data_IF_836164367743
#
_entry.id   IF_836164367743
#
_cell.length_a   1.000
_cell.length_b   1.000
_cell.length_c   1.000
_cell.angle_alpha   90.00
_cell.angle_beta   90.00
_cell.angle_gamma   90.00
#
_symmetry.space_group_name_H-M   'P 1'
#
loop_
_entity.id
_entity.type
_entity.pdbx_description
1 polymer ?
#
# COMPACT_ATOMS: atom_id res chain seq x y z
N UNK A 1 13.42 12.04 0.54
CA UNK A 1 12.28 12.51 1.68
C UNK A 1 11.04 11.60 1.73
N UNK A 2 10.77 11.35 3.14
CA UNK A 2 9.50 11.22 3.47
C UNK A 2 8.28 12.19 3.58
N UNK A 3 7.24 11.54 3.45
CA UNK A 3 6.21 12.51 3.80
C UNK A 3 5.69 13.54 4.69
N UNK A 4 5.85 12.80 6.11
CA UNK A 4 5.93 13.68 7.59
C UNK A 4 6.97 14.31 7.96
N UNK A 5 8.54 14.18 6.92
CA UNK A 5 8.80 15.27 7.08
C UNK A 5 8.68 16.92 7.09
N UNK A 6 9.71 17.81 8.12
CA UNK A 6 9.77 19.20 7.30
C UNK A 6 10.18 19.45 6.39
N UNK A 7 11.25 18.54 5.76
CA UNK A 7 11.87 18.66 4.68
C UNK A 7 10.99 18.74 3.45
N UNK A 8 10.13 17.15 3.78
CA UNK A 8 9.01 17.39 2.88
C UNK A 8 8.03 18.26 2.41
N UNK A 9 7.71 18.93 4.10
CA UNK A 9 6.81 19.84 3.89
C UNK A 9 7.09 21.52 2.90
N UNK A 10 8.48 21.80 3.82
CA UNK A 10 9.34 22.64 2.64
C UNK A 10 9.51 22.72 1.28
N UNK A 11 9.57 21.24 0.89
CA UNK A 11 9.99 20.86 -0.74
C UNK A 11 8.77 20.86 -1.19
N UNK A 12 7.01 20.56 -0.87
CA UNK A 12 5.88 20.63 -1.24
C UNK A 12 5.71 21.94 -1.68
N UNK A 13 5.50 22.71 -0.04
CA UNK A 13 5.25 24.22 0.02
C UNK A 13 6.36 25.09 -1.51
N UNK A 14 7.25 24.71 -1.59
CA UNK A 14 7.84 25.37 -2.64
C UNK A 14 7.59 25.19 -4.31
N UNK A 15 7.24 23.67 -3.99
CA UNK A 15 7.01 23.26 -5.54
C UNK A 15 5.55 23.59 -5.87
N UNK A 16 4.47 24.02 -4.93
CA UNK A 16 3.30 24.13 -4.86
C UNK A 16 3.13 25.63 -5.21
N UNK A 17 3.72 26.81 -4.51
CA UNK A 17 4.00 28.22 -4.57
C UNK A 17 4.12 28.11 -6.03
N UNK A 18 5.26 27.77 -6.43
CA UNK A 18 5.51 28.13 -7.87
C UNK A 18 5.42 27.72 -8.94
N UNK A 19 4.24 26.47 -8.74
CA UNK A 19 3.38 25.68 -9.92
C UNK A 19 2.47 26.82 -9.74
N UNK A 20 1.44 27.10 -8.85
CA UNK A 20 0.68 28.17 -9.01
C UNK A 20 0.89 29.68 -9.11
N UNK A 21 2.07 30.37 -9.38
CA UNK A 21 2.72 31.36 -9.67
C UNK A 21 2.27 31.45 -10.99
N UNK A 22 2.68 30.28 -11.74
CA UNK A 22 2.82 30.82 -13.47
C UNK A 22 1.13 29.92 -13.77
N UNK A 23 0.80 31.47 -14.97
CA UNK A 23 -0.53 30.52 -15.24
C UNK A 23 -0.81 29.85 -16.66
N UNK A 24 0.65 29.91 -17.75
CA UNK A 24 1.06 28.68 -18.81
C UNK A 24 1.43 27.07 -17.90
N UNK A 25 0.34 26.51 -18.82
CA UNK A 25 0.23 24.71 -18.23
C UNK A 25 1.72 24.11 -18.59
N UNK A 26 2.34 24.53 -19.72
CA UNK A 26 3.91 24.22 -19.87
C UNK A 26 4.85 24.16 -18.71
N UNK A 27 5.06 25.26 -18.29
CA UNK A 27 5.75 25.93 -17.07
C UNK A 27 4.88 25.11 -15.61
N UNK A 28 4.31 24.79 -15.37
CA UNK A 28 2.98 23.99 -14.31
C UNK A 28 3.51 22.72 -14.49
N UNK A 29 3.85 21.90 -15.85
CA UNK A 29 4.37 20.78 -16.23
C UNK A 29 5.88 20.67 -15.61
N UNK A 30 6.50 21.53 -16.26
CA UNK A 30 7.85 21.65 -15.70
C UNK A 30 8.29 21.72 -14.58
N UNK A 31 7.62 22.20 -13.50
CA UNK A 31 7.90 22.65 -12.01
C UNK A 31 7.45 21.05 -11.77
N UNK A 32 6.38 20.20 -11.99
CA UNK A 32 5.88 18.80 -11.45
C UNK A 32 7.08 18.19 -11.89
N UNK A 33 7.63 17.94 -13.15
CA UNK A 33 8.59 17.07 -13.43
C UNK A 33 9.90 17.28 -12.34
N UNK A 34 10.60 18.87 -12.64
CA UNK A 34 11.18 18.79 -11.87
C UNK A 34 11.52 18.29 -10.43
N UNK A 35 10.03 18.81 -9.86
CA UNK A 35 9.65 18.67 -8.54
C UNK A 35 9.98 17.20 -7.96
N UNK A 36 9.09 16.32 -9.24
CA UNK A 36 9.56 14.99 -9.32
C UNK A 36 10.63 14.10 -9.24
N UNK A 37 11.22 14.69 -10.22
CA UNK A 37 13.16 14.20 -10.22
C UNK A 37 13.98 14.77 -8.66
N UNK A 38 13.41 15.65 -8.08
CA UNK A 38 14.13 16.49 -7.32
C UNK A 38 13.85 15.78 -5.99
N UNK A 39 12.48 15.14 -5.87
CA UNK A 39 12.30 14.45 -5.08
C UNK A 39 12.53 13.20 -4.77
N UNK A 40 12.57 12.32 -5.90
CA UNK A 40 13.41 10.49 -6.17
C UNK A 40 15.18 10.86 -6.33
N UNK A 41 15.30 11.54 -6.57
CA UNK A 41 16.63 11.82 -6.61
C UNK A 41 17.21 12.32 -4.87
N UNK A 42 16.05 12.61 -3.73
CA UNK A 42 16.61 12.80 -2.58
C UNK A 42 17.10 11.79 -1.98
N UNK A 43 16.07 10.35 -2.20
CA UNK A 43 16.65 9.23 -1.72
C UNK A 43 18.29 9.03 -2.69
N UNK A 44 18.21 8.56 -3.63
CA UNK A 44 19.69 8.39 -4.49
C UNK A 44 19.61 8.32 -5.54
N UNK A 45 20.47 9.54 -5.82
CA UNK A 45 20.75 10.43 -7.38
C UNK A 45 21.17 8.67 -8.45
N UNK A 46 22.20 7.92 -8.23
CA UNK A 46 22.19 6.81 -9.05
C UNK A 46 20.75 6.15 -9.42
N UNK A 47 20.07 5.59 -8.07
CA UNK A 47 18.69 4.94 -8.95
C UNK A 47 17.68 5.78 -9.47
N UNK A 48 17.91 7.29 -9.60
CA UNK A 48 16.95 7.93 -10.42
C UNK A 48 17.21 7.67 -11.70
N UNK A 49 18.62 7.84 -12.24
CA UNK A 49 19.26 7.21 -13.36
C UNK A 49 18.71 5.79 -14.20
N UNK A 50 18.63 5.09 -12.96
CA UNK A 50 18.31 3.34 -13.17
C UNK A 50 16.75 3.41 -13.82
N UNK A 51 15.71 4.58 -12.93
CA UNK A 51 14.26 4.45 -13.12
C UNK A 51 14.25 5.33 -14.44
N UNK A 52 14.50 6.31 -14.68
CA UNK A 52 14.69 6.51 -16.19
C UNK A 52 14.93 5.65 -17.56
N UNK A 53 15.51 4.78 -17.00
CA UNK A 53 16.39 3.96 -17.79
C UNK A 53 15.47 2.46 -18.04
N UNK A 54 14.41 2.04 -16.95
CA UNK A 54 13.37 1.37 -17.30
C UNK A 54 12.29 2.02 -17.70
N UNK A 55 11.94 3.13 -17.23
CA UNK A 55 10.95 4.49 -18.19
C UNK A 55 11.36 4.52 -20.03
N UNK A 56 12.53 4.91 -20.32
CA UNK A 56 12.77 4.74 -21.52
C UNK A 56 12.54 4.14 -22.26
N UNK A 57 13.11 3.07 -21.35
CA UNK A 57 13.16 0.81 -22.20
C UNK A 57 11.59 1.14 -22.15
N UNK A 58 10.78 1.20 -21.50
CA UNK A 58 9.37 1.14 -21.74
C UNK A 58 8.65 1.65 -22.57
N UNK A 59 9.13 3.16 -22.67
CA UNK A 59 8.59 4.11 -23.60
C UNK A 59 8.42 3.41 -24.74
N UNK A 60 9.95 3.06 -25.60
CA UNK A 60 10.69 2.70 -26.84
C UNK A 60 9.60 1.36 -27.47
N UNK A 61 9.35 0.76 -26.27
CA UNK A 61 8.40 -0.85 -26.94
C UNK A 61 6.75 0.08 -27.45
N UNK A 62 6.74 0.88 -26.56
CA UNK A 62 4.75 1.15 -26.49
C UNK A 62 4.32 1.23 -28.36
N UNK A 63 5.50 2.33 -28.77
CA UNK A 63 4.86 2.03 -30.79
C UNK A 63 4.53 1.10 -31.28
N UNK A 64 5.41 0.16 -31.57
CA UNK A 64 5.83 -0.61 -32.13
C UNK A 64 4.60 -1.82 -30.90
N UNK A 65 4.43 -1.79 -30.36
CA UNK A 65 3.37 -2.91 -29.32
C UNK A 65 2.13 -2.35 -29.91
N UNK A 66 1.33 -1.07 -29.97
CA UNK A 66 0.27 -0.66 -30.58
C UNK A 66 0.49 -0.59 -31.82
N UNK A 67 1.10 -0.44 -32.37
CA UNK A 67 0.92 -0.81 -33.82
C UNK A 67 0.88 -2.46 -34.28
N UNK A 68 1.81 -3.45 -33.74
CA UNK A 68 1.95 -4.65 -34.22
C UNK A 68 0.91 -5.59 -32.96
N UNK A 69 0.31 -5.31 -32.28
CA UNK A 69 -0.10 -5.77 -31.12
C UNK A 69 0.70 -7.25 -30.95
N UNK A 70 1.96 -7.33 -31.12
CA UNK A 70 2.88 -8.47 -30.90
C UNK A 70 2.66 -8.56 -29.60
N UNK A 71 2.43 -10.03 -29.18
CA UNK A 71 2.65 -10.99 -27.82
C UNK A 71 4.08 -10.94 -27.70
N UNK A 72 5.03 -10.97 -28.58
CA UNK A 72 6.15 -11.53 -28.30
C UNK A 72 6.80 -9.99 -27.38
N UNK A 73 6.99 -8.89 -28.47
CA UNK A 73 6.84 -7.29 -27.95
C UNK A 73 6.42 -7.19 -26.37
N UNK A 74 5.49 -7.50 -26.33
CA UNK A 74 4.55 -7.43 -25.24
C UNK A 74 5.71 -8.54 -23.98
N UNK A 75 5.86 -9.71 -24.45
CA UNK A 75 6.19 -10.83 -23.49
C UNK A 75 7.70 -10.63 -22.77
N UNK A 76 8.87 -9.71 -24.09
CA UNK A 76 10.01 -8.96 -23.99
C UNK A 76 9.98 -8.27 -22.94
N UNK A 77 9.39 -7.25 -23.05
CA UNK A 77 9.33 -6.03 -22.14
C UNK A 77 8.86 -6.16 -20.92
N UNK A 78 7.92 -6.72 -20.72
CA UNK A 78 7.23 -7.98 -19.13
C UNK A 78 8.03 -8.62 -18.43
N UNK A 79 9.05 -9.11 -19.23
CA UNK A 79 10.38 -10.26 -18.75
C UNK A 79 11.01 -9.32 -18.07
N UNK A 80 11.38 -8.03 -19.18
CA UNK A 80 12.72 -7.22 -18.22
C UNK A 80 12.45 -6.63 -17.45
N UNK A 81 10.95 -6.08 -17.15
CA UNK A 81 10.39 -5.62 -15.94
C UNK A 81 10.24 -6.19 -14.94
N UNK A 82 10.11 -7.80 -14.88
CA UNK A 82 9.59 -8.54 -13.63
C UNK A 82 11.42 -8.95 -13.49
N UNK A 83 12.15 -9.43 -14.37
CA UNK A 83 13.71 -9.30 -13.93
C UNK A 83 14.19 -8.37 -13.34
N UNK A 84 14.42 -7.14 -13.78
CA UNK A 84 14.26 -5.83 -13.01
C UNK A 84 14.24 -5.81 -11.23
N UNK A 85 12.69 -6.33 -11.33
CA UNK A 85 12.33 -6.72 -10.05
C UNK A 85 13.15 -7.92 -9.48
N UNK A 86 12.93 -8.72 -10.16
CA UNK A 86 14.02 -9.98 -9.67
C UNK A 86 14.99 -9.99 -9.09
N UNK A 87 15.84 -8.97 -9.30
CA UNK A 87 17.30 -8.74 -9.20
C UNK A 87 17.28 -8.04 -7.90
N UNK A 88 16.33 -6.77 -8.23
CA UNK A 88 16.84 -6.29 -7.03
C UNK A 88 16.11 -6.21 -5.67
N UNK A 89 15.05 -7.18 -5.66
CA UNK A 89 13.72 -7.52 -4.84
C UNK A 89 14.03 -8.69 -4.16
N UNK A 90 14.19 -9.84 -4.80
CA UNK A 90 14.08 -11.30 -4.72
C UNK A 90 15.85 -12.07 -4.78
N UNK A 91 17.07 -11.35 -5.24
CA UNK A 91 18.18 -11.82 -5.26
C UNK A 91 18.29 -12.57 -3.75
N UNK A 92 18.28 -12.30 -3.14
CA UNK A 92 18.53 -12.60 -1.67
C UNK A 92 17.33 -13.79 -0.80
N UNK A 93 16.28 -13.49 -1.24
CA UNK A 93 15.53 -14.89 -0.82
C UNK A 93 15.79 -15.94 -1.70
N UNK A 94 16.08 -16.07 -3.12
CA UNK A 94 16.44 -16.90 -4.19
C UNK A 94 17.45 -17.44 -3.44
N UNK A 95 18.66 -16.70 -3.43
CA UNK A 95 20.02 -17.55 -3.10
C UNK A 95 20.23 -18.35 -2.05
N UNK A 96 19.52 -17.62 -0.85
CA UNK A 96 19.46 -18.43 0.31
C UNK A 96 18.82 -19.13 0.74
N UNK A 97 18.00 -19.60 -0.30
CA UNK A 97 17.25 -20.58 -0.16
C UNK A 97 17.89 -22.00 -1.14
N UNK A 98 18.55 -21.53 -2.34
CA UNK A 98 19.53 -22.59 -2.87
C UNK A 98 20.29 -22.70 -2.34
N UNK A 99 21.15 -21.59 -1.29
CA UNK A 99 22.05 -22.22 -0.62
C UNK A 99 21.59 -23.11 0.46
N UNK A 100 20.48 -22.76 1.20
CA UNK A 100 19.92 -24.13 2.04
C UNK A 100 19.49 -25.54 1.63
N UNK A 101 19.46 -25.56 0.34
CA UNK A 101 18.64 -26.85 -0.55
C UNK A 101 19.97 -27.03 -0.81
N UNK A 102 21.18 -26.69 -1.50
CA UNK A 102 22.10 -26.82 -1.98
C UNK A 102 23.68 -26.96 -1.43
N UNK A 103 23.88 -26.57 -0.46
CA UNK A 103 25.06 -25.79 0.02
C UNK A 103 26.13 -25.92 -0.67
N UNK A 104 25.51 -25.06 -2.12
CA UNK A 104 26.63 -24.58 -2.80
C UNK A 104 27.50 -23.43 -2.54
N UNK A 105 28.73 -22.86 -2.46
CA UNK A 105 29.05 -21.63 -2.17
C UNK A 105 29.14 -20.57 -2.19
N UNK A 106 28.77 -20.79 -4.05
CA UNK A 106 28.54 -19.93 -4.82
C UNK A 106 27.03 -19.12 -4.54
N UNK A 107 25.93 -19.53 -3.84
CA UNK A 107 24.51 -19.18 -3.41
C UNK A 107 25.06 -18.48 -2.14
N UNK A 108 26.16 -18.53 -1.26
CA UNK A 108 26.00 -18.44 0.06
C UNK A 108 26.73 -16.94 0.08
N UNK A 109 25.30 -16.21 0.54
CA UNK A 109 24.76 -14.38 0.19
C UNK A 109 26.00 -13.28 1.69
N UNK A 110 26.68 -14.79 2.23
CA UNK A 110 27.88 -14.02 3.32
C UNK A 110 29.01 -13.58 2.74
N UNK A 111 29.45 -14.41 1.60
CA UNK A 111 30.64 -14.20 0.74
C UNK A 111 30.49 -13.51 -0.29
N UNK A 112 29.77 -13.19 -0.73
CA UNK A 112 29.17 -12.24 -1.71
C UNK A 112 29.89 -10.40 -1.65
N UNK A 113 31.18 -10.52 -2.80
CA UNK A 113 31.92 -9.40 -2.86
C UNK A 113 30.73 -8.03 -2.76
N UNK A 114 29.73 -8.32 -2.80
CA UNK A 114 28.48 -6.90 -3.43
C UNK A 114 27.51 -6.96 -2.30
N UNK A 115 26.96 -5.95 -2.68
CA UNK A 115 25.30 -5.90 -1.83
C UNK A 115 24.32 -5.47 -2.68
N UNK A 116 23.31 -6.16 -2.81
CA UNK A 116 22.43 -5.06 -4.12
C UNK A 116 21.40 -4.35 -2.94
N UNK A 117 21.42 -3.09 -3.36
CA UNK A 117 20.29 -2.18 -2.67
C UNK A 117 19.44 -2.09 -3.16
N UNK A 118 18.11 -2.32 -2.47
CA UNK A 118 16.90 -2.02 -3.36
C UNK A 118 16.69 -1.02 -3.79
N UNK A 119 15.86 -0.27 -4.91
CA UNK A 119 15.39 0.83 -5.16
C UNK A 119 14.25 1.25 -4.50
N UNK A 120 13.90 2.54 -4.34
CA UNK A 120 13.03 2.70 -3.45
C UNK A 120 11.83 2.89 -5.15
N UNK A 121 10.34 2.22 -3.95
CA UNK A 121 9.28 2.00 -5.13
C UNK A 121 9.51 1.32 -6.09
N UNK A 122 10.53 0.25 -6.34
CA UNK A 122 10.88 -0.27 -7.80
C UNK A 122 9.56 -1.68 -7.92
N UNK A 123 8.92 -1.97 -7.06
CA UNK A 123 7.70 -2.77 -6.60
C UNK A 123 6.64 -1.78 -7.31
N UNK A 124 6.60 -0.95 -7.02
CA UNK A 124 5.44 -0.20 -7.39
C UNK A 124 5.61 0.41 -8.72
N UNK A 125 6.58 1.11 -8.82
CA UNK A 125 6.64 1.45 -10.37
C UNK A 125 6.78 0.08 -11.73
N UNK A 126 7.35 -0.55 -11.56
CA UNK A 126 7.11 -1.87 -12.17
C UNK A 126 5.72 -1.85 -12.47
N UNK A 127 5.08 -2.24 -11.11
CA UNK A 127 3.48 -2.34 -11.64
C UNK A 127 2.59 -1.47 -12.51
N UNK A 128 3.16 -0.20 -12.49
CA UNK A 128 2.33 1.13 -12.95
C UNK A 128 2.90 0.90 -14.54
N UNK A 129 4.42 0.87 -14.63
CA UNK A 129 5.13 0.78 -16.01
C UNK A 129 3.97 -0.82 -16.76
N UNK A 130 4.11 -1.79 -16.31
CA UNK A 130 3.60 -2.80 -16.77
C UNK A 130 2.49 -2.57 -17.13
N UNK A 131 1.14 -2.68 -16.45
CA UNK A 131 0.10 -2.02 -16.55
C UNK A 131 -0.37 -0.86 -17.52
N UNK A 132 0.43 -0.06 -17.92
CA UNK A 132 0.19 0.67 -19.35
C UNK A 132 0.96 0.05 -20.48
N UNK A 133 1.99 -0.89 -20.61
CA UNK A 133 2.34 -1.36 -21.44
C UNK A 133 1.35 -2.77 -21.82
N UNK A 134 0.59 -3.38 -20.55
CA UNK A 134 -0.44 -4.68 -21.24
C UNK A 134 -1.67 -3.73 -21.63
N UNK A 135 -2.06 -2.58 -21.34
CA UNK A 135 -3.27 -2.07 -21.80
C UNK A 135 -3.05 -1.05 -23.13
N UNK A 136 -2.16 -1.04 -23.46
CA UNK A 136 -1.30 -0.23 -24.82
C UNK A 136 -1.51 -1.85 -25.72
N UNK A 137 -1.22 -2.71 -25.20
CA UNK A 137 -1.06 -4.02 -25.89
C UNK A 137 -3.18 -4.71 -26.24
N UNK A 138 -3.52 -4.70 -25.01
CA UNK A 138 -4.83 -5.01 -24.75
C UNK A 138 -6.10 -3.66 -25.62
N UNK A 139 -5.35 -2.64 -26.12
CA UNK A 139 -6.01 -1.30 -27.01
C UNK A 139 -6.55 -0.78 -26.11
N UNK A 140 -6.64 -0.65 -24.85
CA UNK A 140 -7.38 0.65 -23.94
C UNK A 140 -6.86 1.51 -24.03
N UNK A 141 -5.10 1.51 -24.36
CA UNK A 141 -4.78 3.29 -24.64
C UNK A 141 -4.26 2.92 -26.00
N UNK A 142 -5.16 4.13 -26.90
CA UNK A 142 -4.94 4.31 -28.09
C UNK A 142 -3.73 5.20 -28.66
N UNK A 143 -3.56 6.22 -27.82
CA UNK A 143 -3.05 7.47 -28.17
C UNK A 143 -1.59 7.04 -27.18
N UNK A 144 -0.28 7.46 -27.63
CA UNK A 144 1.14 7.24 -27.02
C UNK A 144 0.93 8.41 -26.67
N UNK A 145 1.43 9.24 -25.49
CA UNK A 145 1.94 10.19 -24.79
C UNK A 145 3.26 10.59 -25.27
N UNK A 146 3.52 11.88 -24.95
CA UNK A 146 5.40 11.93 -25.10
C UNK A 146 5.87 11.31 -24.15
N UNK A 147 7.01 11.46 -24.69
CA UNK A 147 7.82 11.05 -23.69
C UNK A 147 8.53 11.57 -21.77
N UNK A 148 7.86 13.14 -21.99
CA UNK A 148 7.81 13.63 -21.47
C UNK A 148 6.84 13.43 -19.71
N UNK A 149 5.14 13.30 -20.97
CA UNK A 149 4.04 13.21 -20.57
C UNK A 149 3.92 11.59 -19.40
N UNK A 150 4.64 10.63 -20.24
CA UNK A 150 4.87 8.76 -20.17
C UNK A 150 5.55 9.25 -18.25
N UNK A 151 6.99 10.28 -18.49
CA UNK A 151 7.75 10.37 -17.17
C UNK A 151 7.59 10.63 -16.29
N UNK A 152 6.77 11.99 -16.83
CA UNK A 152 5.81 12.76 -15.29
C UNK A 152 4.88 11.71 -15.01
N UNK A 153 3.73 10.90 -15.51
CA UNK A 153 2.73 10.01 -14.96
C UNK A 153 3.62 9.34 -13.78
N UNK A 154 4.64 8.60 -14.38
CA UNK A 154 5.48 7.12 -13.63
C UNK A 154 6.03 7.89 -12.25
N UNK A 155 6.60 9.05 -12.49
CA UNK A 155 7.62 10.08 -11.58
C UNK A 155 6.21 11.00 -10.39
N UNK A 156 5.29 11.35 -11.01
CA UNK A 156 4.36 12.10 -10.11
C UNK A 156 4.76 11.91 -8.35
N UNK A 157 5.72 13.14 -8.06
CA UNK A 157 5.77 12.75 -6.73
C UNK A 157 4.64 12.66 -5.59
N UNK A 158 3.51 13.68 -5.74
CA UNK A 158 2.51 13.05 -4.82
C UNK A 158 1.94 11.49 -4.31
N UNK A 159 2.24 10.63 -5.51
CA UNK A 159 2.52 9.17 -5.57
C UNK A 159 3.22 8.37 -5.56
N UNK A 160 4.38 8.68 -6.14
CA UNK A 160 5.84 7.93 -6.75
C UNK A 160 6.22 6.94 -5.14
N UNK A 161 5.94 6.80 -4.24
CA UNK A 161 6.57 6.32 -3.23
C UNK A 161 5.66 5.06 -2.37
N UNK A 162 4.41 5.60 -2.31
CA UNK A 162 3.59 5.06 -2.06
C UNK A 162 1.83 5.08 -1.98
N UNK A 163 1.99 6.11 -2.83
CA UNK A 163 -0.05 6.69 -3.38
C UNK A 163 -0.45 5.28 -3.70
N UNK A 164 -1.15 5.55 -4.10
CA UNK A 164 -2.86 4.79 -4.88
C UNK A 164 -1.68 4.54 -6.32
N UNK A 165 -1.42 2.99 -7.00
CA UNK A 165 -1.27 2.74 -8.26
C UNK A 165 -2.46 3.36 -9.19
N UNK A 166 -1.90 4.08 -10.09
CA UNK A 166 -2.13 4.96 -10.75
C UNK A 166 -2.56 4.52 -12.47
N UNK A 167 -3.83 4.51 -12.81
CA UNK A 167 -3.93 4.37 -14.11
C UNK A 167 -3.78 5.45 -15.49
N UNK A 168 -3.34 5.17 -16.69
CA UNK A 168 -3.61 6.52 -17.38
C UNK A 168 -4.83 6.89 -17.66
N UNK A 169 -5.77 6.26 -17.33
CA UNK A 169 -7.38 7.47 -17.37
C UNK A 169 -7.41 8.08 -15.93
N UNK A 170 -6.28 7.81 -15.03
CA UNK A 170 -6.63 9.10 -14.16
C UNK A 170 -6.20 9.98 -13.91
N UNK A 171 -4.54 9.69 -15.12
CA UNK A 171 -3.65 10.89 -14.99
C UNK A 171 -3.87 12.13 -15.98
N UNK A 172 -3.78 11.36 -17.28
CA UNK A 172 -3.64 12.07 -18.56
C UNK A 172 -4.74 13.03 -18.81
N UNK A 173 -5.99 12.67 -18.81
CA UNK A 173 -7.79 13.76 -18.69
C UNK A 173 -7.06 14.81 -18.03
N UNK A 174 -6.88 14.79 -16.63
CA UNK A 174 -6.54 16.12 -15.58
C UNK A 174 -5.31 17.39 -16.30
N UNK A 175 -4.20 16.40 -16.62
CA UNK A 175 -2.89 16.87 -17.49
C UNK A 175 -3.52 18.12 -18.22
N UNK A 176 -4.87 18.10 -18.95
CA UNK A 176 -5.51 18.85 -19.99
C UNK A 176 -6.55 19.35 -19.77
N UNK A 177 -7.00 19.78 -18.14
CA UNK A 177 -7.86 20.77 -17.59
C UNK A 177 -7.51 20.77 -16.25
N UNK A 178 -6.39 21.69 -16.10
CA UNK A 178 -6.00 22.09 -14.69
C UNK A 178 -7.17 23.15 -13.93
N UNK A 179 -8.23 22.96 -13.64
CA UNK A 179 -9.03 23.35 -12.86
C UNK A 179 -8.78 23.36 -11.20
N UNK A 180 -8.73 24.37 -10.65
CA UNK A 180 -9.25 24.03 -9.03
C UNK A 180 -9.70 24.49 -8.36
N UNK A 181 -11.18 24.03 -7.58
CA UNK A 181 -12.15 24.68 -7.08
C UNK A 181 -11.88 25.04 -5.87
N UNK A 182 -12.63 26.02 -4.83
CA UNK A 182 -12.41 25.79 -3.74
C UNK A 182 -12.53 25.08 -2.66
N UNK A 183 -13.31 24.12 -3.06
CA UNK A 183 -13.29 22.83 -2.20
C UNK A 183 -12.28 21.47 -2.59
N UNK A 184 -11.82 21.82 -3.55
CA UNK A 184 -10.59 20.80 -3.70
C UNK A 184 -9.25 21.58 -2.99
N UNK A 185 -9.33 22.55 -2.66
CA UNK A 185 -7.76 23.19 -1.55
C UNK A 185 -8.74 22.61 -0.63
N UNK A 186 -9.79 22.77 0.29
CA UNK A 186 -10.26 22.33 1.48
C UNK A 186 -10.05 20.99 1.58
N UNK A 187 -10.78 20.23 0.91
CA UNK A 187 -10.63 18.60 0.66
C UNK A 187 -9.09 18.53 0.61
N UNK A 188 -8.39 18.66 0.01
CA UNK A 188 -6.77 18.32 0.18
C UNK A 188 -5.78 19.18 1.45
N UNK A 189 -6.00 20.18 2.00
CA UNK A 189 -5.38 20.41 3.35
C UNK A 189 -6.19 19.78 4.45
N UNK A 190 -7.22 18.89 4.24
CA UNK A 190 -8.26 17.90 5.05
C UNK A 190 -7.67 16.68 5.29
N UNK A 191 -7.03 16.33 3.59
CA UNK A 191 -6.53 14.72 3.92
C UNK A 191 -5.05 15.27 4.43
N UNK A 192 -4.49 15.95 3.95
CA UNK A 192 -3.32 15.69 4.56
C UNK A 192 -2.96 16.33 5.98
N UNK A 193 -3.84 16.68 6.73
CA UNK A 193 -4.19 16.87 8.62
C UNK A 193 -4.68 15.29 8.73
N UNK A 194 -5.48 15.18 8.24
CA UNK A 194 -6.00 13.68 8.62
C UNK A 194 -5.18 12.48 8.54
N UNK A 195 -4.45 12.42 7.24
CA UNK A 195 -3.08 11.48 7.11
C UNK A 195 -2.00 11.74 8.04
N UNK A 196 -1.43 12.64 8.51
CA UNK A 196 -0.48 12.73 9.19
C UNK A 196 -1.12 12.68 10.65
N UNK A 197 -2.57 12.87 10.98
CA UNK A 197 -2.45 11.96 12.30
C UNK A 197 -2.74 10.79 12.49
N UNK A 198 -3.19 10.28 11.61
CA UNK A 198 -3.54 9.24 11.53
C UNK A 198 -1.90 8.36 11.98
N UNK A 199 -1.05 8.99 10.77
CA UNK A 199 0.50 8.44 10.37
C UNK A 199 1.32 8.53 11.86
N UNK A 200 0.86 9.60 12.78
CA UNK A 200 2.07 10.88 13.58
C UNK A 200 1.19 10.11 14.72
N UNK A 201 -0.23 10.33 14.84
CA UNK A 201 -0.57 10.28 16.37
C UNK A 201 -0.99 8.65 16.82
N UNK A 202 -1.72 7.53 15.27
CA UNK A 202 -1.37 6.35 15.97
C UNK A 202 -0.77 5.89 15.63
N UNK A 203 -0.13 5.62 13.69
CA UNK A 203 0.65 4.47 13.66
C UNK A 203 2.46 4.71 14.03
N UNK A 204 2.56 5.52 14.64
CA UNK A 204 3.62 5.24 14.74
C UNK A 204 3.75 5.41 16.11
N UNK A 205 3.04 5.32 16.61
CA UNK A 205 2.76 5.48 18.54
C UNK A 205 2.80 3.80 18.86
N UNK A 206 1.71 3.64 18.21
CA UNK A 206 1.28 2.12 17.90
C UNK A 206 2.47 1.21 17.92
N UNK A 207 3.30 1.42 16.82
CA UNK A 207 4.37 0.63 16.45
C UNK A 207 5.35 0.30 17.71
N UNK A 208 5.91 2.00 18.69
CA UNK A 208 6.64 1.87 18.98
C UNK A 208 6.19 0.63 20.33
N UNK A 209 4.83 0.80 20.50
CA UNK A 209 4.35 -0.53 21.56
C UNK A 209 4.69 -1.50 21.36
N UNK A 210 4.04 -1.79 20.38
CA UNK A 210 4.06 -3.37 19.94
C UNK A 210 5.20 -4.02 19.21
N UNK A 211 6.29 -3.05 18.71
CA UNK A 211 7.40 -3.83 18.23
C UNK A 211 8.42 -4.49 19.17
N UNK A 212 7.85 -4.19 20.28
CA UNK A 212 8.72 -5.15 21.07
C UNK A 212 8.60 -6.39 21.28
N UNK A 213 7.36 -6.84 21.25
CA UNK A 213 6.36 -7.79 21.70
C UNK A 213 6.87 -9.11 20.12
N UNK A 214 6.99 -8.03 18.93
CA UNK A 214 7.55 -8.94 17.53
C UNK A 214 8.76 -9.09 17.62
N UNK A 215 9.67 -8.51 17.80
CA UNK A 215 10.82 -8.83 18.22
C UNK A 215 11.37 -10.22 19.04
N UNK A 216 10.54 -9.70 20.17
CA UNK A 216 10.88 -11.01 21.15
C UNK A 216 9.68 -11.36 21.84
N UNK A 217 9.14 -12.33 20.91
CA UNK A 217 7.58 -13.09 21.71
C UNK A 217 7.65 -14.12 22.41
N UNK A 218 8.67 -14.38 22.99
CA UNK A 218 9.20 -15.67 24.21
C UNK A 218 9.36 -14.36 25.09
N UNK A 219 9.21 -13.47 25.41
CA UNK A 219 9.20 -12.87 26.55
C UNK A 219 7.72 -11.90 26.80
N UNK A 220 6.89 -12.46 26.17
CA UNK A 220 5.80 -12.00 26.11
C UNK A 220 4.40 -13.04 26.78
N UNK A 221 3.34 -12.60 27.55
CA UNK A 221 2.52 -13.60 27.80
C UNK A 221 1.32 -13.66 26.56
N UNK A 222 0.23 -14.84 27.01
CA UNK A 222 -0.53 -14.96 25.53
C UNK A 222 -1.51 -13.37 25.50
N UNK A 223 -1.72 -12.63 26.17
CA UNK A 223 -2.55 -11.25 26.29
C UNK A 223 -2.10 -10.29 25.80
N UNK A 224 -0.41 -10.36 26.00
CA UNK A 224 -0.01 -9.03 25.08
C UNK A 224 0.37 -9.64 23.43
N UNK A 225 0.42 -10.53 23.27
CA UNK A 225 0.69 -11.49 21.77
C UNK A 225 -0.62 -11.12 21.32
N UNK A 226 -1.63 -11.46 21.77
CA UNK A 226 -3.29 -11.17 20.77
C UNK A 226 -3.54 -9.72 21.06
N UNK A 227 -2.77 -9.11 21.64
CA UNK A 227 -3.07 -7.12 21.91
C UNK A 227 -1.75 -6.75 20.77
N UNK A 228 -0.71 -6.96 20.78
CA UNK A 228 0.24 -6.67 19.65
C UNK A 228 -0.49 -7.46 18.07
N UNK A 229 -0.72 -8.24 18.21
CA UNK A 229 -1.52 -8.59 17.09
C UNK A 229 -2.54 -7.80 16.05
N UNK A 230 -3.60 -7.37 17.29
CA UNK A 230 -5.15 -6.41 17.21
C UNK A 230 -4.16 -5.07 16.33
N UNK A 231 -3.15 -4.30 17.49
CA UNK A 231 -2.48 -3.68 16.95
C UNK A 231 -1.88 -2.82 15.81
N UNK A 232 -1.59 -4.43 15.51
CA UNK A 232 -0.92 -4.39 14.21
C UNK A 232 -1.74 -4.20 13.28
N UNK A 233 -3.15 -4.54 13.14
CA UNK A 233 -3.81 -4.19 12.18
C UNK A 233 -4.36 -2.50 11.91
N UNK A 234 -4.26 -2.41 13.32
CA UNK A 234 -4.38 -0.53 13.23
C UNK A 234 -3.38 0.45 13.03
N UNK A 235 -2.46 -0.39 13.18
CA UNK A 235 -1.31 0.36 12.61
C UNK A 235 -0.63 0.60 11.03
N UNK A 236 -0.48 -0.87 10.94
CA UNK A 236 -0.55 -0.86 9.35
C UNK A 236 -2.05 0.17 8.53
N UNK A 237 -2.98 -0.28 8.98
CA UNK A 237 -4.15 0.40 8.43
C UNK A 237 -4.01 2.37 8.67
N UNK A 238 -3.70 2.65 9.83
CA UNK A 238 -3.28 4.25 10.08
C UNK A 238 -2.26 4.49 9.43
N UNK A 239 -1.29 3.91 9.20
CA UNK A 239 -0.05 3.83 8.51
C UNK A 239 -0.28 4.84 7.07
N UNK A 240 -0.76 3.12 6.38
CA UNK A 240 -0.96 3.14 4.99
C UNK A 240 -2.08 3.76 4.40
N UNK A 241 -3.10 4.14 5.33
CA UNK A 241 -4.89 4.94 5.00
C UNK A 241 -3.99 6.59 5.43
N UNK A 242 -3.25 6.57 6.03
CA UNK A 242 -2.85 8.33 6.31
C UNK A 242 -1.49 8.37 5.31
N UNK A 243 -0.39 7.67 4.89
CA UNK A 243 0.01 7.94 4.10
C UNK A 243 -1.08 8.34 2.46
N UNK A 244 -1.54 7.38 2.07
CA UNK A 244 -2.43 7.71 0.78
C UNK A 244 -3.03 8.94 0.81
N UNK A 245 -3.56 9.27 1.78
CA UNK A 245 -4.48 10.61 2.03
C UNK A 245 -3.64 11.45 1.84
N UNK A 246 -2.38 11.58 2.80
CA UNK A 246 -1.57 13.11 2.24
C UNK A 246 -1.11 12.72 0.97
N UNK A 247 -1.03 11.97 0.46
CA UNK A 247 -0.66 11.65 -1.05
C UNK A 247 -1.61 11.77 -2.25
N UNK A 248 -2.72 11.61 -1.55
CA UNK A 248 -4.44 12.43 -2.16
C UNK A 248 -4.56 13.96 -2.01
N UNK A 249 -4.12 14.22 -0.85
CA UNK A 249 -4.56 15.67 -0.59
C UNK A 249 -3.42 16.49 -1.19
N UNK A 250 -2.01 16.16 -1.30
CA UNK A 250 -1.23 16.54 -1.92
C UNK A 250 -1.36 16.56 -3.66
N UNK A 251 -1.72 15.83 -3.93
CA UNK A 251 -2.43 15.64 -5.67
C UNK A 251 -3.72 16.46 -6.15
N UNK A 252 -4.43 16.36 -5.07
CA UNK A 252 -5.58 17.33 -5.04
C UNK A 252 -5.39 18.74 -5.11
N UNK A 253 -4.71 18.95 -4.79
CA UNK A 253 -4.01 20.79 -4.24
C UNK A 253 -3.01 21.22 -5.61
N UNK A 254 -2.63 20.38 -6.63
CA UNK A 254 -2.12 20.53 -7.85
C UNK A 254 -3.17 20.14 -8.91
N UNK A 255 -4.38 19.58 -8.51
CA UNK A 255 -5.39 19.68 -9.30
C UNK A 255 -5.96 18.18 -10.05
N UNK A 256 -4.94 17.13 -8.86
CA UNK A 256 -5.05 15.64 -9.83
C UNK A 256 -5.84 15.52 -8.75
N UNK A 257 -6.83 14.09 -9.10
CA UNK A 257 -7.96 13.60 -8.34
C UNK A 257 -7.50 11.88 -8.54
N UNK A 258 -6.73 11.76 -7.66
CA UNK A 258 -6.29 10.37 -7.14
C UNK A 258 -7.01 9.23 -6.73
N UNK A 259 -7.24 8.21 -7.40
CA UNK A 259 -8.15 7.20 -6.85
C UNK A 259 -7.66 6.64 -5.06
N UNK A 260 -8.58 6.53 -4.43
CA UNK A 260 -8.64 5.99 -2.76
C UNK A 260 -8.25 4.56 -2.96
N UNK A 261 -7.44 4.30 -1.75
CA UNK A 261 -6.77 2.71 -1.50
C UNK A 261 -7.69 2.50 -0.44
N UNK A 262 -8.08 2.81 0.60
CA UNK A 262 -9.37 2.21 1.64
C UNK A 262 -10.51 2.95 2.00
N UNK A 263 -11.13 2.31 2.38
CA UNK A 263 -12.77 2.68 2.32
C UNK A 263 -13.55 2.09 3.18
N UNK A 264 -12.97 2.21 4.64
CA UNK A 264 -13.60 1.71 6.10
C UNK A 264 -13.21 -0.27 6.27
N UNK A 265 -12.16 -0.63 5.68
CA UNK A 265 -11.96 -2.32 5.53
C UNK A 265 -12.37 -2.89 6.56
N UNK A 266 -11.97 -2.83 7.88
CA UNK A 266 -12.82 -2.97 9.18
C UNK A 266 -14.03 -3.63 9.50
N UNK A 267 -14.92 -2.19 8.71
CA UNK A 267 -16.62 -2.88 8.75
C UNK A 267 -16.92 -3.49 7.76
N UNK A 268 -15.96 -4.89 7.28
CA UNK A 268 -16.55 -5.69 6.05
C UNK A 268 -17.23 -6.71 6.66
N UNK A 269 -17.99 -7.23 6.51
CA UNK A 269 -18.93 -8.06 6.95
C UNK A 269 -18.64 -9.81 5.98
N UNK A 270 -17.32 -9.12 5.35
CA UNK A 270 -17.17 -10.77 4.69
C UNK A 270 -15.64 -10.11 3.78
N UNK A 271 -15.11 -11.11 3.57
CA UNK A 271 -13.74 -11.15 2.97
C UNK A 271 -13.36 -10.45 2.09
N UNK A 272 -14.61 -11.11 0.71
CA UNK A 272 -14.55 -10.58 -0.29
C UNK A 272 -14.75 -8.98 -0.08
N UNK A 273 -15.68 -8.51 0.85
CA UNK A 273 -15.81 -6.67 0.65
C UNK A 273 -14.78 -6.36 1.26
N UNK A 274 -14.27 -7.06 2.27
CA UNK A 274 -12.71 -5.94 2.88
C UNK A 274 -11.55 -6.01 2.09
N UNK A 275 -11.21 -7.05 0.80
CA UNK A 275 -10.67 -6.97 0.26
C UNK A 275 -11.20 -5.52 -0.93
N UNK A 276 -11.98 -5.43 -1.19
CA UNK A 276 -12.61 -4.46 -2.14
C UNK A 276 -12.70 -3.20 -0.83
N UNK A 277 -12.12 -2.93 0.12
CA UNK A 277 -11.94 -1.23 0.59
C UNK A 277 -10.91 -1.39 1.28
N UNK A 278 -9.96 -2.77 1.45
CA UNK A 278 -8.83 -2.67 1.69
C UNK A 278 -7.73 -2.46 0.17
N UNK A 279 -6.52 -1.40 -0.10
CA UNK A 279 -5.74 -1.88 -0.71
C UNK A 279 -6.38 -1.69 -2.21
N UNK A 280 -7.43 -0.68 -2.17
CA UNK A 280 -8.23 -0.77 -3.34
C UNK A 280 -7.81 -0.89 -4.94
N UNK A 281 -6.81 0.46 -5.20
CA UNK A 281 -6.01 0.27 -6.21
C UNK A 281 -4.81 -1.13 -6.96
N UNK A 282 -4.21 -1.84 -5.75
CA UNK A 282 -3.32 -2.91 -5.69
C UNK A 282 -4.51 -4.13 -5.76
N UNK A 283 -5.94 -4.47 -5.15
CA UNK A 283 -6.58 -5.18 -5.70
C UNK A 283 -7.21 -5.23 -7.19
N UNK A 284 -7.38 -4.25 -7.22
CA UNK A 284 -7.87 -4.03 -8.57
C UNK A 284 -6.75 -4.60 -10.00
N UNK A 285 -5.32 -4.35 -9.34
CA UNK A 285 -4.23 -4.39 -10.50
C UNK A 285 -4.03 -5.98 -10.19
N UNK A 286 -3.80 -6.63 -9.17
CA UNK A 286 -3.79 -8.17 -9.05
C UNK A 286 -4.86 -8.45 -10.00
N UNK A 287 -6.45 -7.99 -9.71
CA UNK A 287 -7.50 -8.08 -10.21
C UNK A 287 -7.41 -8.87 -11.81
N UNK A 288 -6.87 -7.71 -12.17
CA UNK A 288 -7.15 -6.98 -13.76
C UNK A 288 -6.15 -7.74 -15.02
N UNK A 289 -4.45 -7.95 -13.98
CA UNK A 289 -3.18 -8.50 -14.99
C UNK A 289 -2.99 -9.81 -14.14
N UNK A 290 -3.58 -10.42 -13.26
CA UNK A 290 -2.91 -11.62 -12.91
C UNK A 290 -4.74 -12.21 -13.31
N UNK A 291 -5.53 -12.12 -12.08
CA UNK A 291 -6.60 -12.85 -11.73
C UNK A 291 -7.99 -13.11 -13.36
N UNK A 292 -8.05 -11.96 -13.95
CA UNK A 292 -8.91 -11.84 -14.87
C UNK A 292 -7.79 -12.92 -16.00
N UNK A 293 -6.52 -12.42 -16.22
CA UNK A 293 -5.80 -13.53 -17.57
C UNK A 293 -5.94 -14.78 -17.11
N UNK A 294 -5.74 -15.32 -15.73
CA UNK A 294 -5.85 -16.50 -15.45
C UNK A 294 -7.14 -17.36 -15.82
N UNK A 295 -7.95 -16.65 -16.15
CA UNK A 295 -9.55 -17.22 -16.37
C UNK A 295 -10.43 -16.50 -15.65
N UNK A 296 -9.81 -16.18 -14.57
CA UNK A 296 -10.79 -15.21 -13.56
C UNK A 296 -12.19 -16.32 -12.69
N UNK A 297 -13.49 -16.00 -12.99
CA UNK A 297 -14.29 -16.61 -12.62
C UNK A 297 -14.97 -17.09 -13.67
N UNK A 298 -14.84 -17.54 -14.80
CA UNK A 298 -15.51 -17.71 -16.26
C UNK A 298 -15.31 -19.47 -16.03
N UNK A 299 -14.27 -20.23 -15.62
CA UNK A 299 -13.96 -21.26 -15.37
C UNK A 299 -14.48 -22.11 -14.21
N UNK A 300 -14.00 -23.35 -14.22
CA UNK A 300 -14.29 -24.78 -13.20
C UNK A 300 -13.77 -23.98 -12.10
N UNK A 301 -14.37 -24.24 -10.55
CA UNK A 301 -14.58 -23.71 -9.44
C UNK A 301 -13.42 -23.66 -8.68
N UNK A 302 -13.11 -25.29 -8.80
CA UNK A 302 -11.55 -25.62 -8.51
C UNK A 302 -10.21 -24.45 -9.04
N UNK A 303 -10.83 -24.33 -10.22
CA UNK A 303 -9.29 -23.84 -11.31
C UNK A 303 -9.83 -22.10 -10.45
N UNK A 304 -10.79 -21.66 -10.24
CA UNK A 304 -11.26 -20.16 -9.76
C UNK A 304 -10.30 -20.10 -8.18
N UNK A 305 -11.04 -21.14 -7.40
CA UNK A 305 -10.29 -21.25 -6.34
C UNK A 305 -8.72 -21.22 -5.87
N UNK A 306 -8.32 -22.07 -7.45
CA UNK A 306 -6.45 -21.80 -7.51
C UNK A 306 -6.16 -20.95 -7.62
N UNK A 307 -6.54 -20.33 -9.05
CA UNK A 307 -6.19 -18.56 -9.61
C UNK A 307 -6.18 -17.39 -8.45
N UNK A 308 -7.72 -17.80 -7.52
CA UNK A 308 -7.49 -16.54 -6.88
C UNK A 308 -6.26 -17.05 -5.67
N UNK A 309 -6.02 -17.94 -5.20
CA UNK A 309 -5.08 -18.44 -4.10
C UNK A 309 -3.62 -18.19 -4.77
N UNK A 310 -3.83 -18.23 -6.33
CA UNK A 310 -2.22 -17.89 -6.78
C UNK A 310 -2.12 -16.33 -6.64
N UNK A 311 -3.34 -15.35 -7.24
CA UNK A 311 -3.09 -14.02 -7.06
C UNK A 311 -2.58 -13.66 -5.69
N UNK A 312 -3.46 -13.96 -4.60
CA UNK A 312 -2.88 -13.50 -3.42
C UNK A 312 -1.62 -14.25 -3.17
N UNK A 313 -1.17 -15.29 -3.29
CA UNK A 313 -0.07 -15.90 -3.04
C UNK A 313 1.30 -14.77 -3.05
N UNK A 314 0.94 -14.41 -5.01
CA UNK A 314 1.55 -13.35 -5.26
C UNK A 314 1.95 -11.69 -5.12
N UNK A 315 0.48 -11.74 -4.44
CA UNK A 315 0.27 -10.33 -4.07
C UNK A 315 0.93 -10.09 -2.47
N UNK A 316 1.18 -11.02 -2.22
CA UNK A 316 1.80 -12.25 -0.59
C UNK A 316 3.44 -11.55 -0.93
N UNK A 317 3.95 -12.19 -2.26
CA UNK A 317 5.77 -12.07 -2.50
C UNK A 317 5.61 -10.76 -2.79
N UNK A 318 4.60 -9.95 -3.42
CA UNK A 318 4.74 -8.61 -4.01
C UNK A 318 5.14 -7.69 -2.92
N UNK A 319 5.02 -7.79 -1.71
CA UNK A 319 4.86 -7.01 -0.48
C UNK A 319 5.96 -7.21 0.19
N UNK A 320 6.60 -8.47 0.39
CA UNK A 320 7.90 -8.99 0.67
C UNK A 320 8.73 -10.12 0.41
N UNK A 321 10.28 -10.59 0.17
CA UNK A 321 10.96 -11.51 -0.45
C UNK A 321 10.84 -12.27 0.87
N UNK A 322 9.85 -12.73 1.56
CA UNK A 322 9.94 -14.03 2.58
C UNK A 322 8.63 -14.91 2.63
N UNK A 323 9.00 -15.95 2.87
CA UNK A 323 7.41 -17.01 3.64
C UNK A 323 6.84 -16.44 4.44
N UNK A 324 7.13 -15.69 5.29
CA UNK A 324 5.72 -15.06 5.66
C UNK A 324 4.71 -14.63 5.21
N UNK A 325 5.40 -13.69 4.01
CA UNK A 325 4.38 -12.93 2.95
C UNK A 325 3.71 -13.86 1.91
N UNK A 326 4.09 -14.87 2.28
CA UNK A 326 3.89 -15.52 1.00
C UNK A 326 2.82 -16.58 1.95
N UNK A 327 2.92 -17.08 3.31
CA UNK A 327 2.10 -17.51 4.03
C UNK A 327 0.68 -16.60 4.18
N UNK A 328 0.88 -15.34 4.28
CA UNK A 328 -0.06 -14.52 4.51
C UNK A 328 -0.86 -14.43 3.23
N UNK A 329 -0.84 -14.33 1.74
CA UNK A 329 -1.38 -14.51 0.69
C UNK A 329 -2.17 -15.64 0.54
N UNK A 330 -1.03 -16.96 0.90
CA UNK A 330 -2.23 -18.34 0.82
C UNK A 330 -3.16 -17.98 1.90
N UNK A 331 -3.09 -17.84 3.18
CA UNK A 331 -4.26 -17.28 4.23
C UNK A 331 -5.17 -16.73 3.47
N UNK A 332 -4.97 -15.39 2.72
CA UNK A 332 -6.19 -14.99 2.62
C UNK A 332 -6.96 -15.13 1.19
N UNK A 333 -5.79 -16.20 0.74
CA UNK A 333 -6.50 -17.23 -0.81
C UNK A 333 -7.25 -18.18 -0.26
N UNK A 334 -7.36 -18.57 0.71
CA UNK A 334 -7.61 -20.04 1.09
C UNK A 334 -9.29 -19.17 2.20
N UNK A 335 -9.18 -18.38 3.09
CA UNK A 335 -10.17 -17.64 3.40
C UNK A 335 -11.36 -17.29 2.51
N UNK A 336 -10.67 -16.93 1.11
CA UNK A 336 -11.53 -16.21 -0.02
C UNK A 336 -12.24 -18.07 -0.79
N UNK A 337 -11.78 -18.52 -0.85
CA UNK A 337 -11.78 -19.92 -1.76
C UNK A 337 -12.58 -20.69 -0.74
N UNK A 338 -12.62 -20.56 1.05
CA UNK A 338 -13.72 -21.34 1.59
C UNK A 338 -14.60 -20.58 2.04
N UNK A 339 -14.72 -18.99 1.75
CA UNK A 339 -16.03 -18.38 1.64
C UNK A 339 -16.74 -18.55 0.55
N UNK A 340 -16.38 -18.45 -0.67
CA UNK A 340 -17.13 -19.02 -2.01
C UNK A 340 -17.51 -20.28 -2.10
N UNK A 341 -16.67 -21.39 -1.59
CA UNK A 341 -17.68 -22.75 -1.25
C UNK A 341 -18.51 -22.58 -0.19
N UNK A 342 -18.80 -22.00 0.53
CA UNK A 342 -19.94 -22.00 1.94
C UNK A 342 -20.88 -21.36 1.04
N UNK A 343 -20.67 -20.20 0.54
CA UNK A 343 -21.56 -19.41 -0.91
C UNK A 343 -22.69 -20.60 -0.94
N UNK A 344 -21.79 -20.94 -2.34
CA UNK A 344 -22.18 -21.90 -3.50
C UNK A 344 -22.93 -23.01 -2.59
N UNK A 345 -22.82 -23.82 -1.90
CA UNK A 345 -23.24 -24.55 -1.16
C UNK A 345 -24.62 -24.35 0.05
N UNK A 346 -25.19 -23.04 0.11
CA UNK A 346 -26.10 -22.02 0.94
C UNK A 346 -25.65 -22.19 2.70
N UNK A 347 -24.09 -22.39 2.69
CA UNK A 347 -23.58 -22.49 4.01
C UNK A 347 -23.46 -21.31 4.22
N UNK A 348 -23.89 -21.06 5.30
CA UNK A 348 -24.33 -19.44 6.15
C UNK A 348 -23.53 -19.96 7.87
N UNK A 349 -22.25 -19.34 7.57
CA UNK A 349 -21.86 -19.34 9.21
C UNK A 349 -22.60 -18.33 10.17
N UNK A 350 -22.88 -17.19 9.88
CA UNK A 350 -23.83 -16.22 10.67
C UNK A 350 -24.84 -15.88 9.75
N UNK A 351 -26.61 -15.77 10.41
CA UNK A 351 -27.54 -15.09 9.73
C UNK A 351 -26.92 -13.34 8.90
N UNK A 352 -27.98 -13.30 7.91
CA UNK A 352 -27.45 -12.40 7.14
C UNK A 352 -28.23 -11.13 7.72
N UNK A 353 -29.33 -11.18 8.84
CA UNK A 353 -30.44 -9.52 8.65
C UNK A 353 -29.87 -10.06 10.00
N UNK A 354 -30.25 -8.57 10.75
CA UNK A 354 -30.20 -8.02 11.93
C UNK A 354 -28.96 -7.89 12.61
N UNK A 355 -29.34 -5.87 13.31
CA UNK A 355 -27.73 -5.19 13.98
C UNK A 355 -26.73 -6.02 14.52
N UNK A 356 -27.00 -6.99 15.31
CA UNK A 356 -26.26 -7.94 16.29
C UNK A 356 -25.69 -9.28 15.35
N UNK A 357 -26.04 -9.68 14.52
CA UNK A 357 -25.31 -10.52 13.24
C UNK A 357 -24.95 -9.62 11.78
N UNK A 358 -24.93 -8.34 12.18
CA UNK A 358 -24.05 -7.80 11.09
C UNK A 358 -22.93 -7.48 12.54
N UNK A 359 -23.13 -6.77 13.48
CA UNK A 359 -21.53 -6.71 14.16
C UNK A 359 -20.70 -8.22 13.91
N UNK A 360 -21.26 -9.49 14.54
CA UNK A 360 -20.53 -10.93 14.83
C UNK A 360 -20.26 -11.10 13.45
N UNK A 361 -20.61 -10.93 11.78
CA UNK A 361 -20.18 -10.83 10.90
C UNK A 361 -18.87 -9.91 10.90
N UNK A 362 -18.91 -8.58 11.16
CA UNK A 362 -17.88 -7.61 10.63
C UNK A 362 -16.71 -8.20 12.01
N UNK A 363 -16.89 -8.61 13.33
CA UNK A 363 -15.95 -9.03 14.24
C UNK A 363 -15.45 -10.51 13.38
N UNK A 364 -15.92 -11.33 12.89
CA UNK A 364 -15.51 -12.48 12.81
C UNK A 364 -14.46 -12.56 11.53
N UNK A 365 -14.57 -11.70 10.30
CA UNK A 365 -14.32 -10.92 9.25
C UNK A 365 -12.63 -10.20 9.87
N UNK A 366 -12.98 -9.28 10.35
CA UNK A 366 -12.53 -8.71 11.38
C UNK A 366 -11.05 -9.90 11.51
N UNK A 367 -11.65 -10.96 12.67
CA UNK A 367 -10.70 -11.91 13.39
C UNK A 367 -9.90 -12.24 12.29
N UNK A 368 -10.26 -12.72 11.10
CA UNK A 368 -9.26 -13.25 10.07
C UNK A 368 -8.73 -12.77 9.78
N UNK A 369 -8.87 -11.24 9.35
CA UNK A 369 -7.47 -10.45 9.06
C UNK A 369 -6.36 -10.72 10.43
N UNK A 370 -6.76 -10.52 11.22
CA UNK A 370 -5.76 -9.97 12.45
C UNK A 370 -5.73 -11.64 12.45
N UNK A 371 -5.53 -12.76 12.21
CA UNK A 371 -4.73 -14.12 12.23
C UNK A 371 -3.91 -13.82 10.68
N UNK A 372 -4.14 -13.32 9.84
CA UNK A 372 -3.34 -13.57 8.65
C UNK A 372 -2.28 -12.33 8.73
N UNK A 373 -2.41 -11.42 9.27
CA UNK A 373 -1.95 -9.95 10.03
C UNK A 373 -0.53 -10.64 10.87
N UNK A 374 -1.09 -11.63 11.82
CA UNK A 374 0.98 -12.41 12.39
C UNK A 374 1.79 -12.64 11.29
N UNK A 375 1.35 -13.07 9.96
CA UNK A 375 1.86 -13.80 9.36
C UNK A 375 2.97 -12.48 8.44
N UNK A 376 2.22 -11.17 8.16
CA UNK A 376 2.45 -10.25 7.75
C UNK A 376 3.84 -8.97 8.70
N UNK A 377 3.77 -9.04 9.71
CA UNK A 377 4.27 -8.62 11.07
C UNK A 377 5.58 -9.41 11.17
N UNK A 378 5.65 -10.95 11.42
CA UNK A 378 6.59 -11.75 12.04
C UNK A 378 7.70 -11.94 10.70
N UNK A 379 9.14 -11.66 11.37
CA UNK A 379 10.35 -11.93 10.53
C UNK A 379 10.29 -13.67 10.16
N UNK A 380 9.58 -14.38 11.00
CA UNK A 380 9.80 -15.87 10.40
C UNK A 380 8.48 -16.48 11.09
N UNK A 381 8.31 -17.80 10.06
CA UNK A 381 6.94 -18.58 10.59
C UNK A 381 7.24 -18.94 11.51
N UNK A 382 8.36 -19.33 12.54
CA UNK A 382 8.70 -19.70 13.61
C UNK A 382 7.64 -18.54 14.39
N UNK A 383 8.07 -17.76 14.28
CA UNK A 383 7.25 -17.08 15.52
C UNK A 383 5.71 -16.76 14.74
N UNK A 384 5.78 -16.71 13.71
CA UNK A 384 3.87 -16.32 13.50
C UNK A 384 3.37 -17.65 14.00
N UNK A 385 4.24 -18.87 14.15
CA UNK A 385 3.46 -20.48 14.86
C UNK A 385 3.73 -20.15 16.07
N UNK A 386 4.61 -19.30 16.82
CA UNK A 386 4.60 -19.46 18.17
C UNK A 386 3.13 -18.41 18.81
N UNK A 387 3.46 -17.03 17.75
CA UNK A 387 1.81 -16.38 18.38
C UNK A 387 0.16 -17.46 18.67
N UNK A 388 0.07 -18.15 17.45
CA UNK A 388 -0.77 -18.80 17.09
C UNK A 388 -0.76 -19.96 18.41
N UNK A 389 0.25 -20.71 18.88
CA UNK A 389 0.29 -21.29 19.71
C UNK A 389 0.02 -21.37 21.08
N UNK A 390 0.64 -19.34 21.45
CA UNK A 390 0.62 -19.07 22.78
C UNK A 390 -0.77 -18.29 23.21
N UNK A 391 -1.57 -18.15 21.82
CA UNK A 391 -2.77 -17.42 22.36
C UNK A 391 -3.83 -18.81 23.21
N UNK A 392 -3.52 -19.83 22.68
CA UNK A 392 -4.20 -20.68 23.60
C UNK A 392 -3.38 -21.37 24.49
N UNK A 393 -1.89 -21.68 25.03
CA UNK A 393 -1.14 -22.24 25.61
C UNK A 393 0.05 -21.48 25.50
N UNK A 394 0.04 -20.69 27.05
CA UNK A 394 0.87 -19.80 27.11
C UNK A 394 1.90 -20.50 28.53
N UNK A 395 3.04 -21.32 28.07
CA UNK A 395 4.06 -22.37 29.19
C UNK A 395 4.79 -20.68 30.25
N UNK A 396 4.11 -19.83 29.74
CA UNK A 396 4.83 -18.40 30.48
C UNK A 396 3.87 -17.90 31.75
N UNK A 397 3.99 -18.27 32.83
CA UNK A 397 3.57 -17.27 34.11
C UNK A 397 3.82 -16.55 34.11
N UNK A 398 2.31 -15.69 34.12
CA UNK A 398 2.33 -13.87 34.07
C UNK A 398 3.38 -13.06 34.97
N UNK A 399 4.14 -13.14 34.85
CA UNK A 399 5.55 -12.39 35.44
C UNK A 399 6.40 -12.02 34.54
N UNK A 400 6.62 -12.15 33.19
CA UNK A 400 7.15 -11.67 32.09
C UNK A 400 6.54 -10.14 31.59
N UNK A 401 7.32 -9.28 30.97
CA UNK A 401 6.56 -7.80 30.26
C UNK A 401 4.90 -8.21 30.06
N UNK A 402 4.41 -7.23 30.31
CA UNK A 402 3.02 -7.23 30.29
C UNK A 402 2.76 -5.27 29.27
N UNK A 403 2.41 -5.93 27.96
CA UNK A 403 2.01 -4.76 26.91
C UNK A 403 0.73 -4.53 27.79
N UNK A 404 -0.15 -3.17 28.47
CA UNK A 404 -1.16 -2.87 28.64
C UNK A 404 -1.93 -2.74 28.23
N UNK A 405 -3.12 -3.27 28.17
CA UNK A 405 -4.06 -2.81 27.05
C UNK A 405 -4.08 -1.30 27.31
N UNK A 406 -4.30 -0.46 28.40
CA UNK A 406 -4.75 0.89 28.29
C UNK A 406 -3.77 1.79 27.93
N UNK A 407 -2.70 1.06 27.50
CA UNK A 407 -1.86 2.28 26.52
C UNK A 407 -2.07 1.76 25.17
N UNK A 408 -2.54 0.76 24.39
CA UNK A 408 -2.95 0.40 22.98
C UNK A 408 -4.18 1.27 22.92
N UNK A 409 -5.47 0.75 23.80
CA UNK A 409 -6.76 1.12 23.60
C UNK A 409 -7.03 2.44 23.25
N UNK A 410 -6.55 3.47 23.30
CA UNK A 410 -7.10 4.88 23.12
C UNK A 410 -6.17 4.67 21.45
N UNK A 411 -5.72 4.29 20.87
CA UNK A 411 -5.27 4.17 19.53
C UNK A 411 -5.75 3.81 18.89
N UNK A 412 -6.58 2.15 19.49
CA UNK A 412 -7.62 1.54 18.35
C UNK A 412 -8.64 2.20 18.29
N UNK A 413 -9.33 3.18 19.71
CA UNK A 413 -9.94 4.20 19.26
C UNK A 413 -10.23 5.15 18.44
N UNK A 414 -9.50 5.74 18.52
CA UNK A 414 -8.86 6.49 17.70
C UNK A 414 -8.63 6.18 16.63
N UNK A 415 -7.70 5.10 15.81
CA UNK A 415 -8.35 4.35 14.65
C UNK A 415 -9.70 4.04 14.09
N UNK A 416 -10.51 3.36 14.98
CA UNK A 416 -11.69 3.10 15.17
C UNK A 416 -12.65 4.14 14.58
N UNK A 417 -12.80 5.53 14.90
CA UNK A 417 -12.87 6.84 15.32
C UNK A 417 -12.60 7.62 13.62
N UNK A 418 -11.23 7.31 12.96
CA UNK A 418 -11.41 8.12 11.94
C UNK A 418 -11.80 6.85 10.53
N UNK A 419 -11.31 5.80 11.12
CA UNK A 419 -12.47 4.76 9.83
C UNK A 419 -13.53 4.92 10.21
N UNK A 420 -14.36 5.03 10.56
CA UNK A 420 -15.95 5.46 11.27
C UNK A 420 -16.27 6.81 9.76
N UNK A 421 -15.08 7.59 10.01
CA UNK A 421 -15.36 8.75 9.61
C UNK A 421 -14.45 8.82 7.73
N UNK A 422 -14.52 7.51 7.44
CA UNK A 422 -14.42 7.28 6.38
C UNK A 422 -15.10 6.51 5.28
N UNK A 423 -16.16 5.98 6.44
CA UNK A 423 -17.19 5.10 5.33
C UNK A 423 -18.13 5.78 5.01
N UNK A 424 -18.87 6.92 5.33
CA UNK A 424 -19.96 8.06 4.64
C UNK A 424 -18.94 7.99 2.63
N UNK A 425 -20.25 7.37 1.88
CA UNK A 425 -19.89 7.92 0.40
C UNK A 425 -19.44 9.81 0.68
N UNK A 426 -20.34 10.48 1.21
CA UNK A 426 -20.38 11.64 0.77
C UNK A 426 -19.43 12.40 2.28
N UNK A 427 -19.21 13.59 2.71
CA UNK A 427 -18.67 14.08 3.48
C UNK A 427 -19.80 14.49 4.26
N UNK A 428 -19.98 14.41 5.41
CA UNK A 428 -21.64 14.70 6.11
C UNK A 428 -21.55 16.44 6.49
N UNK A 429 -23.07 16.24 6.02
CA UNK A 429 -23.47 17.73 5.76
C UNK A 429 -22.75 18.61 7.23
N UNK A 430 -22.66 18.40 8.08
CA UNK A 430 -21.78 19.12 9.21
C UNK A 430 -20.17 19.11 9.01
N UNK A 431 -19.65 18.23 8.17
CA UNK A 431 -18.09 18.74 7.61
C UNK A 431 -17.69 19.35 6.75
N UNK A 432 -19.15 19.49 5.99
CA UNK A 432 -19.20 20.64 4.57
C UNK A 432 -19.39 22.22 5.37
N UNK A 433 -20.37 22.21 6.43
CA UNK A 433 -20.63 22.99 7.88
C UNK A 433 -19.38 23.99 8.69
N UNK A 434 -18.69 22.91 8.96
CA UNK A 434 -17.93 23.27 9.65
C UNK A 434 -16.40 23.06 9.41
N UNK A 435 -16.32 22.70 8.13
CA UNK A 435 -14.62 22.81 7.23
C UNK A 435 -13.51 23.70 7.91
N UNK A 436 -14.35 24.86 8.01
CA UNK A 436 -13.20 25.95 7.91
C UNK A 436 -12.69 25.96 9.61
N UNK A 437 -13.41 25.66 10.61
CA UNK A 437 -13.49 24.88 12.15
C UNK A 437 -12.46 24.03 12.27
N UNK A 438 -12.67 23.06 11.43
CA UNK A 438 -11.76 22.07 11.13
C UNK A 438 -10.57 22.01 10.67
N UNK A 439 -10.49 22.73 9.19
CA UNK A 439 -9.46 22.66 8.39
C UNK A 439 -8.12 23.91 9.67
N UNK A 440 -8.89 24.52 10.41
CA UNK A 440 -8.01 25.77 11.83
C UNK A 440 -7.48 24.38 12.70
N UNK A 441 -8.31 23.44 13.46
CA UNK A 441 -7.92 22.77 13.82
C UNK A 441 -7.00 21.06 13.76
N UNK A 442 -6.76 20.80 12.60
CA UNK A 442 -6.10 20.10 12.08
C UNK A 442 -4.85 20.84 11.59
N UNK A 443 -4.74 22.18 11.18
CA UNK A 443 -3.37 23.06 10.92
C UNK A 443 -2.80 22.92 11.85
N UNK A 444 -3.64 23.29 13.16
CA UNK A 444 -2.56 23.44 14.57
C UNK A 444 -2.81 22.56 14.90
N UNK A 445 -3.10 21.02 14.96
CA UNK A 445 -2.50 19.93 15.36
C UNK A 445 -1.88 19.38 14.28
N UNK A 446 -1.93 19.97 13.19
CA UNK A 446 -0.96 19.48 12.21
C UNK A 446 0.64 20.74 12.88
N UNK A 447 0.91 21.62 12.31
CA UNK A 447 1.75 22.30 13.31
C UNK A 447 2.31 21.64 14.62
N UNK A 448 1.29 21.14 15.96
CA UNK A 448 1.70 20.77 16.99
C UNK A 448 2.65 19.51 16.97
N UNK A 449 2.17 18.59 15.61
CA UNK A 449 2.66 17.61 15.43
C UNK A 449 3.86 17.18 14.71
N UNK A 450 3.60 18.30 13.64
CA UNK A 450 5.18 18.40 13.05
C UNK A 450 6.75 19.55 13.48
N UNK A 451 5.66 20.20 14.59
CA UNK A 451 6.75 21.00 15.30
C UNK A 451 7.04 19.78 16.30
N UNK A 452 6.67 19.19 17.01
CA UNK A 452 6.89 18.40 18.25
C UNK A 452 7.60 17.00 17.63
N UNK A 453 7.42 16.32 16.53
CA UNK A 453 7.60 15.33 16.39
C UNK A 453 8.04 14.56 15.23
N UNK A 454 8.40 15.77 13.92
CA UNK A 454 9.49 16.01 13.39
C UNK A 454 10.56 15.38 13.49
N UNK A 455 10.78 14.52 12.69
CA UNK A 455 11.81 13.74 12.41
C UNK A 455 12.48 11.93 13.95
N UNK A 456 11.11 12.10 14.61
CA UNK A 456 11.13 11.07 15.73
C UNK A 456 9.92 10.45 14.61
N UNK A 457 9.51 10.06 13.84
CA UNK A 457 8.04 9.15 13.39
C UNK A 457 8.87 8.10 12.88
N UNK A 458 8.31 7.02 12.65
CA UNK A 458 8.61 5.51 12.20
C UNK A 458 8.72 5.51 10.73
N UNK A 459 9.67 4.79 9.73
CA UNK A 459 9.77 5.04 8.86
C UNK A 459 8.24 4.33 8.00
N UNK A 460 7.98 4.36 6.93
CA UNK A 460 6.35 4.09 6.30
C UNK A 460 6.60 2.11 6.13
N UNK A 461 5.54 2.00 6.83
CA UNK A 461 5.78 0.25 7.25
C UNK A 461 6.59 -0.81 5.88
N UNK A 462 6.24 -0.29 4.66
CA UNK A 462 6.59 -0.97 3.79
C UNK A 462 7.78 -0.56 3.04
N UNK A 463 8.60 0.80 3.74
CA UNK A 463 9.58 0.93 3.10
C UNK A 463 11.08 -0.40 4.45
N UNK A 464 10.40 -0.96 5.31
CA UNK A 464 10.94 -1.70 5.98
C UNK A 464 11.19 -3.64 5.34
N UNK A 465 9.96 -3.65 3.72
CA UNK A 465 10.34 -5.07 3.31
C UNK A 465 10.64 -5.46 2.10
#
# INVERSE_FOLDING_TARGET
MIFTSTLFFLFFLIVYISYWLWQDRKYREWILMIGSLVFYASWNPPFLLHLLGIVLLNYLFLKPILRTKSKKLLTIIVVIDLVNLGIFKYFYFFTENLFYVTHWSVFDTSTMPFRIILPLAISFYTFQVMAYVIDVYRGKVQEIPSFFHFTLFLLFFPQLVAGPIMRSRDFFPRLEQLRIHKTAIYTGLFLIGLGACKKILIADNLGALIDPVFLRPKEYGSGSLILASIGFTWQVYSDFSGYTDVARGCALLFGFNIPRNFNAPFFSRDIHELWRKWHITLGSWLKDYIYIPLGGSRISEARTNLNQTITFALGGLWHGANWTFLAWGLAHGLFLATERFMERNGIRILPEKGKFFTGLRILWTYSLFVLAAVFFRCFTIQDSMYFFKSWFYSPITEQSNFLSFNLILPYIVGGVLFHAAEAPKNYPLWFHRNRTKLLIAFLIIGALIFGNYAGKGQDFIYFAF
#
